data_IF_089066950417
#
_entry.id   IF_089066950417
#
_cell.length_a   1.000
_cell.length_b   1.000
_cell.length_c   1.000
_cell.angle_alpha   90.00
_cell.angle_beta   90.00
_cell.angle_gamma   90.00
#
_symmetry.space_group_name_H-M   'P 1'
#
loop_
_entity.id
_entity.type
_entity.pdbx_description
1 polymer ?
#
# COMPACT_ATOMS: atom_id res chain seq x y z
N UNK A 1 -23.64 -9.45 -20.14
CA UNK A 1 -23.56 -8.03 -19.76
C UNK A 1 -23.47 -7.60 -18.46
N UNK A 2 -22.12 -6.94 -17.54
CA UNK A 2 -22.55 -7.07 -16.60
C UNK A 2 -23.68 -5.99 -16.10
N UNK A 3 -24.10 -5.88 -15.03
CA UNK A 3 -25.29 -4.75 -14.58
C UNK A 3 -24.47 -3.59 -13.94
N UNK A 4 -24.96 -2.32 -14.32
CA UNK A 4 -24.85 -1.66 -13.79
C UNK A 4 -24.69 -1.10 -12.85
N UNK A 5 -25.52 -1.69 -11.23
CA UNK A 5 -25.25 -2.65 -10.09
C UNK A 5 -24.13 -2.95 -9.86
N UNK A 6 -24.03 -3.95 -10.53
CA UNK A 6 -22.84 -4.86 -9.90
C UNK A 6 -21.19 -4.49 -10.15
N UNK A 7 -21.30 -3.35 -11.31
CA UNK A 7 -20.21 -2.17 -11.56
C UNK A 7 -19.91 -1.31 -10.86
N UNK A 8 -21.46 -0.97 -10.06
CA UNK A 8 -20.90 0.18 -8.78
C UNK A 8 -20.66 -0.62 -7.83
N UNK A 9 -20.96 -1.50 -7.43
CA UNK A 9 -20.57 -2.53 -5.86
C UNK A 9 -18.90 -2.98 -6.30
N UNK A 10 -17.99 -2.69 -7.33
CA UNK A 10 -16.56 -2.89 -8.02
C UNK A 10 -16.16 -1.68 -8.01
N UNK A 11 -16.41 -0.79 -7.51
CA UNK A 11 -15.75 0.67 -7.61
C UNK A 11 -15.67 0.82 -6.04
N UNK A 12 -14.37 1.33 -5.91
CA UNK A 12 -14.14 2.01 -4.10
C UNK A 12 -13.68 3.35 -4.40
N UNK A 13 -13.28 3.70 -3.36
CA UNK A 13 -12.38 5.36 -3.64
C UNK A 13 -11.11 4.73 -2.39
N UNK A 14 -9.91 4.43 -3.37
CA UNK A 14 -8.75 4.27 -2.52
C UNK A 14 -7.57 5.48 -2.24
N UNK A 15 -7.04 5.49 -1.22
CA UNK A 15 -6.14 6.42 -1.28
C UNK A 15 -4.51 6.00 -1.76
N UNK A 16 -3.78 6.64 -2.38
CA UNK A 16 -1.99 6.17 -2.88
C UNK A 16 -1.67 7.73 -2.79
N UNK A 17 -0.31 7.38 -2.20
CA UNK A 17 0.14 8.32 -1.34
C UNK A 17 2.05 7.70 -2.67
N UNK A 18 2.62 8.63 -3.10
CA UNK A 18 4.00 8.63 -3.97
C UNK A 18 4.90 7.69 -3.08
N UNK A 19 5.76 6.80 -3.58
CA UNK A 19 6.90 6.14 -2.66
C UNK A 19 7.84 7.37 -2.12
N UNK A 20 7.98 7.63 -0.71
CA UNK A 20 8.81 8.39 -0.05
C UNK A 20 10.34 8.24 -0.49
N UNK A 21 10.84 7.05 -0.72
CA UNK A 21 12.06 7.02 -1.60
C UNK A 21 12.20 7.93 -2.76
N UNK A 22 11.19 7.78 -3.52
CA UNK A 22 10.98 8.88 -4.73
C UNK A 22 10.91 9.92 -4.98
N UNK A 23 11.20 10.81 -5.69
CA UNK A 23 10.30 12.16 -5.86
C UNK A 23 9.10 12.34 -5.75
N UNK A 24 8.04 12.40 -4.63
CA UNK A 24 6.93 12.09 -3.97
C UNK A 24 6.31 13.19 -5.39
N UNK A 25 6.61 14.61 -5.44
CA UNK A 25 6.10 15.71 -6.28
C UNK A 25 5.96 15.30 -7.71
N UNK A 26 7.16 14.72 -8.10
CA UNK A 26 6.81 14.02 -9.70
C UNK A 26 6.52 13.05 -10.04
N UNK A 27 6.18 11.97 -9.12
CA UNK A 27 5.66 11.03 -9.48
C UNK A 27 3.92 11.26 -9.14
N UNK A 28 3.72 12.25 -8.30
CA UNK A 28 2.18 12.36 -7.91
C UNK A 28 1.67 13.30 -9.22
N UNK A 29 2.46 14.08 -9.83
CA UNK A 29 2.58 15.26 -10.96
C UNK A 29 2.44 13.82 -12.01
N UNK A 30 3.40 12.98 -12.18
CA UNK A 30 3.16 12.09 -13.73
C UNK A 30 1.52 11.00 -13.49
N UNK A 31 1.59 10.81 -12.21
CA UNK A 31 0.39 10.17 -11.97
C UNK A 31 -0.68 10.77 -12.48
N UNK A 32 -1.12 12.40 -12.27
CA UNK A 32 -1.90 13.41 -12.50
C UNK A 32 -1.87 13.24 -14.28
N UNK A 33 -1.06 13.17 -14.29
CA UNK A 33 -0.79 14.00 -15.93
C UNK A 33 -0.93 12.50 -16.86
N UNK A 34 -0.35 11.41 -16.61
CA UNK A 34 0.22 10.44 -17.74
C UNK A 34 -1.27 9.06 -17.12
N UNK A 35 -2.11 9.64 -15.57
CA UNK A 35 -2.66 8.18 -15.11
C UNK A 35 -1.83 6.99 -14.19
N UNK A 36 -2.17 6.04 -14.21
CA UNK A 36 -1.37 5.28 -13.49
C UNK A 36 -0.70 4.19 -14.39
N UNK A 37 0.69 4.25 -14.81
CA UNK A 37 1.02 3.31 -14.86
C UNK A 37 2.06 2.43 -14.61
N UNK A 38 2.15 1.42 -15.04
CA UNK A 38 2.68 -0.06 -14.35
C UNK A 38 3.80 0.07 -14.60
N UNK A 39 4.54 0.41 -15.84
CA UNK A 39 5.69 0.38 -16.30
C UNK A 39 7.09 0.92 -15.66
N UNK A 40 6.74 2.31 -14.94
CA UNK A 40 7.82 2.80 -14.29
C UNK A 40 8.31 2.45 -13.16
N UNK A 41 7.75 1.40 -12.62
CA UNK A 41 7.85 0.54 -10.82
C UNK A 41 9.13 -0.74 -11.37
N UNK A 42 9.96 -0.39 -10.87
CA UNK A 42 11.33 -1.16 -10.92
C UNK A 42 11.31 -2.30 -10.11
N UNK A 43 11.68 -3.50 -10.68
CA UNK A 43 12.23 -4.73 -10.35
C UNK A 43 12.77 -4.97 -9.10
N UNK A 44 12.19 -4.43 -7.81
CA UNK A 44 12.81 -5.17 -6.54
C UNK A 44 11.93 -5.64 -6.19
N UNK A 45 11.87 -6.68 -5.62
CA UNK A 45 11.87 -8.62 -4.86
C UNK A 45 10.02 -8.38 -4.68
N UNK A 46 9.83 -9.28 -5.52
CA UNK A 46 8.31 -10.42 -5.12
C UNK A 46 6.62 -9.68 -5.22
N UNK A 47 7.00 -8.18 -5.48
CA UNK A 47 5.35 -7.68 -5.32
C UNK A 47 5.34 -7.43 -6.99
N UNK A 48 4.93 -8.22 -7.71
CA UNK A 48 4.01 -8.79 -9.08
C UNK A 48 3.36 -7.23 -8.85
N UNK A 49 3.77 -6.12 -10.14
CA UNK A 49 3.62 -5.11 -10.94
C UNK A 49 1.82 -4.09 -10.55
N UNK A 50 1.20 -3.93 -9.28
CA UNK A 50 0.79 -3.66 -9.04
C UNK A 50 0.56 -2.41 -8.32
N UNK A 51 -0.32 -1.60 -8.30
CA UNK A 51 -0.69 -0.54 -7.62
C UNK A 51 -0.77 -0.21 -6.55
N UNK A 52 -0.12 0.22 -5.30
CA UNK A 52 -0.23 -0.54 -3.68
C UNK A 52 -1.23 0.87 -3.29
N UNK A 53 -2.46 0.78 -2.98
CA UNK A 53 -3.54 1.55 -2.49
C UNK A 53 -4.32 1.14 -1.03
N UNK A 54 -4.97 1.86 -0.51
CA UNK A 54 -5.93 1.72 1.03
C UNK A 54 -6.78 2.39 0.89
N UNK A 55 -8.11 1.48 1.34
CA UNK A 55 -8.80 2.23 1.74
C UNK A 55 -9.03 3.22 3.29
N UNK A 56 -7.46 3.36 3.76
CA UNK A 56 -7.24 3.73 5.17
C UNK A 56 -6.18 5.15 4.80
N UNK A 57 -6.17 6.27 5.25
CA UNK A 57 -5.20 6.96 4.94
C UNK A 57 -4.32 6.92 5.67
N UNK A 58 -4.21 6.57 7.34
CA UNK A 58 -3.28 5.99 8.06
C UNK A 58 -2.29 5.21 7.20
N UNK A 59 -3.07 3.98 7.18
CA UNK A 59 -2.20 2.89 5.99
C UNK A 59 -1.21 3.39 5.41
N UNK A 60 -1.89 4.29 4.43
CA UNK A 60 -0.75 4.77 3.06
C UNK A 60 0.00 5.84 3.66
N UNK A 61 -0.29 6.77 4.51
CA UNK A 61 0.42 7.86 5.21
C UNK A 61 2.05 7.47 5.75
N UNK A 62 1.39 5.99 6.93
CA UNK A 62 2.60 5.98 7.82
C UNK A 62 3.78 5.71 7.10
N UNK A 63 4.10 5.09 5.80
CA UNK A 63 5.25 4.75 5.43
C UNK A 63 6.03 6.25 5.23
N UNK A 64 5.54 7.19 4.61
CA UNK A 64 5.91 8.77 4.36
C UNK A 64 6.53 9.22 5.52
N UNK A 65 5.53 9.42 6.25
CA UNK A 65 6.26 9.96 7.60
C UNK A 65 7.21 8.69 8.61
N UNK A 66 7.36 7.94 8.15
CA UNK A 66 8.62 7.23 8.74
C UNK A 66 9.76 7.26 8.59
N UNK A 67 9.73 7.78 6.94
CA UNK A 67 11.24 7.76 6.40
C UNK A 67 11.49 9.60 6.28
N UNK A 68 10.32 10.67 6.61
CA UNK A 68 10.40 11.75 6.93
C UNK A 68 10.90 12.19 7.75
N UNK A 69 10.62 11.33 9.15
CA UNK A 69 11.03 11.25 10.36
C UNK A 69 12.41 10.51 10.50
N UNK A 70 13.14 9.49 10.01
CA UNK A 70 14.21 9.07 9.62
C UNK A 70 15.20 9.62 9.21
N UNK A 71 14.80 10.66 8.01
CA UNK A 71 15.50 11.87 7.56
C UNK A 71 16.20 12.60 8.27
N UNK A 72 14.47 13.18 9.10
CA UNK A 72 14.90 14.35 9.92
C UNK A 72 16.06 14.37 10.84
N UNK A 73 15.58 12.91 11.75
CA UNK A 73 16.90 12.34 12.93
C UNK A 73 18.08 12.70 11.95
N UNK A 74 18.40 12.01 11.11
CA UNK A 74 19.71 12.03 10.44
C UNK A 74 20.55 13.68 9.87
N UNK A 75 19.30 14.51 10.32
CA UNK A 75 20.27 16.01 10.13
C UNK A 75 20.88 16.70 11.43
N UNK A 76 21.31 17.10 11.92
CA UNK A 76 21.51 17.48 13.11
C UNK A 76 20.97 18.54 13.43
N UNK A 77 20.35 19.67 12.56
CA UNK A 77 19.27 20.72 12.59
C UNK A 77 18.65 20.61 11.69
N UNK A 78 17.09 19.10 11.78
CA UNK A 78 15.65 20.14 11.37
C UNK A 78 15.43 21.49 11.73
N UNK A 79 15.06 22.24 11.28
CA UNK A 79 14.66 23.41 11.76
C UNK A 79 12.94 23.13 11.92
N UNK A 80 12.12 21.96 10.84
CA UNK A 80 10.82 22.09 11.29
C UNK A 80 10.77 20.26 12.56
N UNK A 81 9.54 21.27 13.36
CA UNK A 81 9.25 20.39 14.28
C UNK A 81 8.59 19.76 14.08
N UNK A 82 7.79 19.49 12.62
CA UNK A 82 6.87 18.32 12.33
C UNK A 82 7.01 18.39 10.75
N UNK A 83 8.58 17.38 10.51
CA UNK A 83 9.05 17.20 9.28
C UNK A 83 7.69 16.83 8.08
N UNK A 84 6.76 15.57 8.47
CA UNK A 84 5.54 15.24 7.76
C UNK A 84 4.55 16.22 7.23
N UNK A 85 4.04 17.25 7.65
CA UNK A 85 3.00 18.16 7.52
C UNK A 85 2.62 19.15 6.49
N UNK A 86 3.29 18.46 5.50
CA UNK A 86 3.31 18.85 4.13
C UNK A 86 3.44 17.62 3.31
N UNK A 87 2.48 17.14 2.38
CA UNK A 87 2.35 15.90 1.18
C UNK A 87 1.41 16.05 0.59
N UNK A 88 1.62 15.37 -0.44
CA UNK A 88 0.08 14.72 -1.48
C UNK A 88 -0.66 13.40 -1.42
N UNK A 89 -1.68 13.22 -1.28
CA UNK A 89 -2.87 12.22 -1.26
C UNK A 89 -3.30 12.31 -2.50
N UNK A 90 -3.45 11.39 -3.51
CA UNK A 90 -4.43 10.97 -4.24
C UNK A 90 -5.58 10.24 -3.96
N UNK A 91 -7.14 10.81 -3.78
CA UNK A 91 -8.02 9.95 -4.11
C UNK A 91 -8.43 9.16 -5.21
N UNK A 92 -8.25 8.26 -5.16
CA UNK A 92 -8.79 7.60 -7.22
C UNK A 92 -9.86 6.48 -6.88
N UNK A 93 -11.09 7.00 -8.00
CA UNK A 93 -11.90 6.27 -7.97
C UNK A 93 -11.25 4.70 -9.05
N UNK A 94 -11.58 3.64 -8.09
CA UNK A 94 -10.68 2.41 -8.62
C UNK A 94 -11.92 1.18 -8.83
N UNK A 95 -11.65 0.76 -10.15
CA UNK A 95 -12.50 -0.78 -10.24
C UNK A 95 -11.15 -1.80 -9.46
N UNK A 96 -11.78 -2.22 -8.64
CA UNK A 96 -11.46 -3.29 -7.38
C UNK A 96 -11.90 -4.45 -8.49
N UNK A 97 -13.14 -4.62 -9.12
CA UNK A 97 -13.72 -5.97 -9.73
C UNK A 97 -13.90 -7.30 -8.89
N UNK A 98 -13.72 -8.51 -9.30
CA UNK A 98 -13.52 -9.39 -8.26
C UNK A 98 -11.70 -9.45 -7.86
N UNK A 99 -12.07 -8.97 -6.32
CA UNK A 99 -10.79 -8.59 -5.40
C UNK A 99 -10.80 -10.16 -4.61
N UNK A 100 -9.49 -10.44 -4.51
CA UNK A 100 -8.84 -11.57 -3.98
C UNK A 100 -8.23 -11.32 -2.75
N UNK A 101 -8.00 -12.40 -1.62
CA UNK A 101 -6.56 -12.01 -0.97
C UNK A 101 -5.80 -12.31 -1.29
N UNK A 102 -4.48 -11.35 -0.90
CA UNK A 102 -3.31 -12.29 -0.99
C UNK A 102 -3.01 -13.23 -0.09
N UNK A 103 -2.59 -14.15 -1.28
CA UNK A 103 -2.35 -15.69 -0.91
C UNK A 103 -3.17 -16.80 -0.88
N UNK A 104 -4.77 -16.60 -1.56
CA UNK A 104 -5.25 -17.62 -1.95
C UNK A 104 -4.79 -18.33 -3.36
N UNK A 105 -4.10 -19.43 -3.12
CA UNK A 105 -3.88 -19.99 -4.06
C UNK A 105 -4.44 -20.71 -5.19
N UNK A 106 -5.84 -20.37 -5.35
CA UNK A 106 -6.83 -20.49 -6.22
C UNK A 106 -6.59 -20.18 -7.65
N UNK A 107 -5.87 -20.51 -8.96
CA UNK A 107 -5.24 -20.21 -10.27
C UNK A 107 -6.42 -20.41 -10.45
N UNK A 108 -6.87 -19.88 -12.09
CA UNK A 108 -7.42 -19.93 -12.97
C UNK A 108 -8.99 -18.63 -13.07
N UNK A 109 -8.90 -17.89 -12.26
CA UNK A 109 -10.00 -17.09 -12.03
C UNK A 109 -9.02 -15.83 -12.58
N UNK A 110 -9.60 -14.77 -13.39
CA UNK A 110 -8.94 -13.69 -14.17
C UNK A 110 -9.63 -12.40 -12.70
N UNK A 111 -8.57 -12.42 -11.96
CA UNK A 111 -8.33 -11.49 -10.89
C UNK A 111 -8.43 -9.82 -11.40
N UNK A 112 -9.31 -8.87 -10.78
CA UNK A 112 -9.21 -7.54 -11.54
C UNK A 112 -8.16 -7.01 -9.95
N UNK A 113 -7.95 -7.60 -8.93
CA UNK A 113 -7.52 -6.80 -8.02
C UNK A 113 -7.20 -7.88 -6.98
N UNK A 114 -6.16 -7.47 -6.13
CA UNK A 114 -5.79 -7.96 -4.35
C UNK A 114 -5.69 -7.33 -3.81
N UNK A 115 -6.15 -7.73 -2.34
CA UNK A 115 -6.18 -6.84 -1.27
C UNK A 115 -5.19 -7.89 -0.28
N UNK A 116 -4.89 -6.79 0.67
CA UNK A 116 -4.03 -7.73 2.01
C UNK A 116 -4.68 -7.13 3.60
N UNK A 117 -5.62 -7.64 4.50
CA UNK A 117 -5.69 -7.05 5.36
C UNK A 117 -4.70 -6.97 6.17
N UNK A 118 -4.92 -5.82 7.08
CA UNK A 118 -3.65 -5.50 8.05
C UNK A 118 -3.62 -5.88 9.30
N UNK A 119 -4.80 -6.02 9.76
CA UNK A 119 -4.79 -6.85 10.77
C UNK A 119 -4.39 -8.34 11.11
N UNK A 120 -4.49 -9.11 9.66
CA UNK A 120 -3.49 -10.33 9.54
C UNK A 120 -1.81 -10.40 9.63
N UNK A 121 -1.75 -9.15 9.77
CA UNK A 121 0.16 -8.93 9.33
C UNK A 121 0.67 -8.81 10.77
N UNK A 122 -0.53 -8.51 11.67
CA UNK A 122 0.05 -8.11 13.25
C UNK A 122 0.31 -10.09 13.83
N UNK A 123 -0.45 -10.62 13.13
CA UNK A 123 -0.17 -12.36 13.33
C UNK A 123 0.83 -13.13 12.93
N UNK A 124 1.81 -12.49 11.82
CA UNK A 124 3.01 -13.11 11.20
C UNK A 124 3.93 -12.43 11.94
N UNK A 125 4.08 -11.06 12.68
CA UNK A 125 5.21 -10.84 13.87
C UNK A 125 5.30 -11.47 14.82
N UNK A 126 3.99 -11.77 15.70
CA UNK A 126 4.22 -12.72 16.91
C UNK A 126 4.08 -13.92 16.74
N UNK A 127 4.85 -14.88 15.60
CA UNK A 127 4.55 -16.57 15.43
C UNK A 127 6.10 -16.59 15.55
N UNK A 128 7.17 -15.79 15.66
CA UNK A 128 8.43 -16.52 15.35
C UNK A 128 9.11 -16.35 17.18
N UNK A 129 7.99 -17.36 17.90
CA UNK A 129 8.38 -17.36 19.64
C UNK A 129 7.58 -18.44 19.84
N UNK A 130 7.03 -19.52 19.32
CA UNK A 130 6.90 -20.70 19.61
C UNK A 130 8.03 -21.34 20.14
N UNK A 131 8.69 -21.23 21.46
CA UNK A 131 9.80 -22.76 21.98
C UNK A 131 9.03 -23.33 22.70
N UNK A 132 8.59 -24.31 22.52
CA UNK A 132 7.94 -25.73 22.76
C UNK A 132 8.80 -26.06 24.01
N UNK A 133 8.47 -25.42 25.22
CA UNK A 133 8.51 -26.53 26.59
C UNK A 133 7.83 -27.20 26.80
N UNK A 134 8.09 -28.76 26.50
CA UNK A 134 7.04 -29.23 27.22
C UNK A 134 7.38 -29.93 28.49
N UNK A 135 6.24 -29.62 29.59
CA UNK A 135 5.97 -30.19 31.09
C UNK A 135 6.38 -32.19 30.56
N UNK A 136 7.19 -32.26 31.61
CA UNK A 136 7.67 -33.63 31.63
C UNK A 136 7.92 -33.70 33.20
N UNK A 137 7.14 -34.39 34.20
CA UNK A 137 6.95 -35.08 35.37
C UNK A 137 8.16 -34.52 36.32
#
# INVERSE_FOLDING_TARGET
>A
AMSLRNYRQQLDYLFYIADPERCEKEETLCVLEEGFTTTQRHETVDREHAIPMSNNLCVTEQLRIEYLLHQASQRDQSPDSVPFRHGHVIVSKVFVGNSKPVGDGNGYLKVSSVYCDVDTKHRFSLNDGRCSSAKTH
#
